data_IF_889056456899
#
_entry.id   IF_889056456899
#
_cell.length_a   1.000
_cell.length_b   1.000
_cell.length_c   1.000
_cell.angle_alpha   90.00
_cell.angle_beta   90.00
_cell.angle_gamma   90.00
#
_symmetry.space_group_name_H-M   'P 1'
#
loop_
_entity.id
_entity.type
_entity.pdbx_description
1 polymer ?
#
# COMPACT_ATOMS: atom_id res chain seq x y z
N UNK A 1 41.73 62.45 -1.67
CA UNK A 1 40.96 62.26 -0.34
C UNK A 1 39.89 61.96 -1.24
N UNK A 2 38.90 61.36 -0.56
CA UNK A 2 37.64 60.87 -0.34
C UNK A 2 36.74 62.07 -0.31
N UNK A 3 35.40 62.12 -0.91
CA UNK A 3 34.55 61.55 -1.06
C UNK A 3 32.97 62.69 -1.35
N UNK A 4 32.11 62.32 -1.53
CA UNK A 4 30.44 62.75 -1.32
C UNK A 4 29.83 62.67 -3.16
N UNK A 5 29.09 62.99 -3.33
CA UNK A 5 27.94 61.71 -3.09
C UNK A 5 26.55 61.96 -3.76
N UNK A 6 25.63 60.40 -3.73
CA UNK A 6 24.40 60.66 -3.88
C UNK A 6 23.46 61.30 -5.37
N UNK A 7 22.86 59.89 -6.11
CA UNK A 7 21.83 59.49 -6.15
C UNK A 7 21.29 60.05 -7.08
N UNK A 8 20.59 59.49 -8.36
CA UNK A 8 19.56 58.96 -8.87
C UNK A 8 18.41 59.79 -9.65
N UNK A 9 17.60 59.18 -10.27
CA UNK A 9 17.07 58.52 -11.42
C UNK A 9 16.75 58.82 -12.49
N UNK A 10 16.40 58.49 -13.86
CA UNK A 10 15.39 57.13 -14.00
C UNK A 10 14.70 57.03 -15.61
N UNK A 11 14.15 56.28 -15.94
CA UNK A 11 13.57 55.98 -17.04
C UNK A 11 14.26 55.69 -18.17
N UNK A 12 14.36 54.59 -18.94
CA UNK A 12 13.92 53.96 -20.11
C UNK A 12 14.59 52.54 -20.24
N UNK A 13 13.99 51.82 -19.75
CA UNK A 13 14.13 50.28 -20.44
C UNK A 13 12.64 49.46 -20.02
N UNK A 14 11.65 49.75 -21.15
CA UNK A 14 10.31 49.02 -21.15
C UNK A 14 10.30 48.63 -23.13
N UNK A 15 10.49 47.36 -22.30
CA UNK A 15 9.86 46.54 -23.71
C UNK A 15 11.12 45.62 -24.69
N UNK A 16 10.95 44.50 -24.49
CA UNK A 16 10.46 43.49 -25.40
C UNK A 16 11.58 42.57 -25.22
N UNK A 17 11.82 41.23 -24.75
CA UNK A 17 11.55 39.99 -25.43
C UNK A 17 11.15 38.88 -24.31
N UNK A 18 9.79 38.54 -25.31
CA UNK A 18 9.62 37.01 -24.90
C UNK A 18 10.28 36.44 -24.85
N UNK A 19 10.77 35.58 -24.11
CA UNK A 19 11.35 33.95 -23.95
C UNK A 19 9.84 32.96 -23.56
N UNK A 20 9.46 32.56 -25.05
CA UNK A 20 8.71 31.54 -24.41
C UNK A 20 9.04 30.46 -23.08
N UNK A 21 8.20 30.68 -22.23
CA UNK A 21 8.44 29.67 -20.87
C UNK A 21 7.90 28.88 -21.12
N UNK A 22 8.68 27.67 -21.48
CA UNK A 22 8.76 26.26 -21.42
C UNK A 22 8.18 26.19 -19.13
N UNK A 23 7.45 25.91 -19.12
CA UNK A 23 7.26 26.13 -17.18
C UNK A 23 8.50 25.20 -16.39
N UNK A 24 9.12 25.72 -16.13
CA UNK A 24 10.78 24.79 -15.12
C UNK A 24 10.04 23.43 -14.95
N UNK A 25 10.56 22.66 -16.09
CA UNK A 25 10.90 21.01 -15.45
C UNK A 25 10.97 21.04 -13.95
N UNK A 26 9.97 20.41 -13.17
CA UNK A 26 9.92 20.18 -11.50
C UNK A 26 10.92 19.26 -11.39
N UNK A 27 12.22 19.90 -10.88
CA UNK A 27 13.48 18.47 -10.47
C UNK A 27 12.69 17.24 -9.54
N UNK A 28 12.99 16.35 -9.80
CA UNK A 28 12.26 14.80 -9.26
C UNK A 28 12.57 14.96 -8.14
N UNK A 29 11.76 14.54 -7.14
CA UNK A 29 12.23 14.16 -6.16
C UNK A 29 13.24 13.22 -5.35
N UNK A 30 14.14 13.74 -4.44
CA UNK A 30 15.43 12.72 -4.38
C UNK A 30 14.72 11.43 -3.59
N UNK A 31 14.92 10.33 -3.73
CA UNK A 31 14.59 9.10 -2.87
C UNK A 31 15.67 9.31 -1.45
N UNK A 32 15.04 8.55 -0.20
CA UNK A 32 15.26 8.95 0.90
C UNK A 32 16.82 7.81 0.99
N UNK A 33 17.91 8.30 1.18
CA UNK A 33 19.19 6.84 1.46
C UNK A 33 18.94 6.18 1.95
N UNK A 34 18.10 5.81 3.46
CA UNK A 34 17.70 5.10 4.14
C UNK A 34 16.74 3.91 3.19
N UNK A 35 15.88 4.06 2.96
CA UNK A 35 14.99 3.30 1.86
C UNK A 35 15.33 2.78 0.36
N UNK A 36 15.84 3.80 0.14
CA UNK A 36 16.67 2.93 -1.36
C UNK A 36 17.99 2.39 -1.10
N UNK A 37 18.03 1.70 -0.08
CA UNK A 37 19.50 0.94 -0.02
C UNK A 37 18.99 -0.67 0.68
N UNK A 38 17.44 -0.21 0.97
CA UNK A 38 16.99 -1.56 1.28
C UNK A 38 17.20 -2.51 0.33
N UNK A 39 16.81 -3.72 0.99
CA UNK A 39 16.89 -5.14 -0.53
C UNK A 39 15.26 -5.61 -0.25
N UNK A 40 14.78 -6.11 -1.43
CA UNK A 40 13.23 -6.57 -1.34
C UNK A 40 13.02 -7.81 -0.51
N UNK A 41 13.51 -8.21 0.09
CA UNK A 41 13.78 -9.21 0.69
C UNK A 41 13.17 -8.81 2.44
N UNK A 42 13.35 -7.44 2.54
CA UNK A 42 13.84 -6.39 3.90
C UNK A 42 12.37 -6.10 3.75
N UNK A 43 11.75 -5.76 3.34
CA UNK A 43 10.46 -4.81 2.72
C UNK A 43 8.68 -5.84 3.06
N UNK A 44 7.63 -5.51 3.58
CA UNK A 44 6.88 -5.59 3.58
C UNK A 44 6.06 -4.26 2.95
N UNK A 45 5.35 -4.24 1.56
CA UNK A 45 4.54 -3.53 1.47
C UNK A 45 3.21 -3.62 2.00
N UNK A 46 2.67 -2.50 2.30
CA UNK A 46 1.32 -2.13 3.20
C UNK A 46 0.27 -1.37 1.60
N UNK A 47 0.11 -2.34 1.22
CA UNK A 47 -0.94 -1.30 -0.02
C UNK A 47 -2.32 -0.77 0.66
N UNK A 48 -2.36 0.20 0.48
CA UNK A 48 -3.93 1.16 0.82
C UNK A 48 -4.69 1.55 -0.29
N UNK A 49 -5.92 2.17 -0.04
CA UNK A 49 -7.00 2.63 -1.41
C UNK A 49 -6.22 3.35 -2.46
N UNK A 50 -5.27 4.29 -2.01
CA UNK A 50 -4.63 5.45 -2.55
C UNK A 50 -4.07 4.65 -3.34
N UNK A 51 -3.57 3.59 -3.47
CA UNK A 51 -3.09 2.75 -4.86
C UNK A 51 -4.13 2.03 -5.87
N UNK A 52 -5.49 1.37 -5.25
CA UNK A 52 -6.44 1.29 -6.30
C UNK A 52 -7.09 2.32 -6.66
N UNK A 53 -6.76 3.64 -6.34
CA UNK A 53 -7.74 4.66 -7.08
C UNK A 53 -6.41 5.21 -8.06
N UNK A 54 -5.36 5.14 -7.59
CA UNK A 54 -3.79 5.34 -8.61
C UNK A 54 -4.50 4.27 -9.84
N UNK A 55 -4.52 2.90 -10.03
CA UNK A 55 -4.61 2.23 -10.62
C UNK A 55 -6.04 1.97 -11.31
N UNK A 56 -7.29 2.60 -10.77
CA UNK A 56 -8.15 2.46 -11.58
C UNK A 56 -9.13 3.75 -11.07
N UNK A 57 -8.45 4.94 -11.38
CA UNK A 57 -9.39 6.66 -10.69
C UNK A 57 -10.99 6.94 -11.31
N UNK A 58 -11.44 5.99 -11.88
CA UNK A 58 -12.74 6.07 -12.43
C UNK A 58 -13.92 5.41 -11.64
N UNK A 59 -13.18 4.01 -10.96
CA UNK A 59 -13.85 3.23 -9.83
C UNK A 59 -14.13 3.73 -8.79
N UNK A 60 -15.18 4.48 -8.46
CA UNK A 60 -15.38 5.22 -7.29
C UNK A 60 -15.36 5.16 -5.66
N UNK A 61 -15.45 3.26 -5.97
CA UNK A 61 -15.36 2.28 -4.50
C UNK A 61 -14.10 2.60 -4.56
N UNK A 62 -13.09 2.23 -5.19
CA UNK A 62 -11.57 2.36 -5.26
C UNK A 62 -10.87 3.51 -4.41
N UNK A 63 -11.67 4.31 -4.39
CA UNK A 63 -11.31 5.98 -3.90
C UNK A 63 -10.67 6.30 -2.85
N UNK A 64 -11.78 5.48 -1.87
CA UNK A 64 -11.53 5.49 -0.29
C UNK A 64 -12.60 4.82 0.29
N UNK A 65 -12.60 4.55 1.72
CA UNK A 65 -13.23 3.59 2.34
C UNK A 65 -14.86 3.80 2.33
N UNK A 66 -14.77 5.57 2.65
CA UNK A 66 -16.54 5.86 2.31
C UNK A 66 -16.89 5.73 0.87
N UNK A 67 -16.01 5.68 -0.37
CA UNK A 67 -16.74 5.93 -1.73
C UNK A 67 -16.83 3.95 -1.54
N UNK A 68 -15.83 2.98 -0.77
CA UNK A 68 -16.34 1.92 -0.92
C UNK A 68 -17.47 1.58 -0.56
N UNK A 69 -17.77 2.37 0.89
CA UNK A 69 -19.12 1.95 1.40
C UNK A 69 -20.61 2.26 0.50
N UNK A 70 -20.45 3.38 0.08
CA UNK A 70 -21.18 4.20 -1.00
C UNK A 70 -21.96 3.28 -1.83
N UNK A 71 -20.66 3.13 -2.85
CA UNK A 71 -20.80 1.92 -3.75
C UNK A 71 -21.57 0.65 -3.25
N UNK A 72 -21.53 0.10 -2.13
CA UNK A 72 -22.28 -0.82 -1.64
C UNK A 72 -23.91 -0.55 -1.47
N UNK A 73 -23.71 0.53 -0.68
CA UNK A 73 -25.16 0.92 -0.40
C UNK A 73 -26.04 1.08 -1.59
N UNK A 74 -24.98 2.07 -3.19
CA UNK A 74 -25.86 2.09 -4.23
C UNK A 74 -26.36 0.78 -4.77
N UNK A 75 -25.32 -0.16 -4.98
CA UNK A 75 -25.53 -1.51 -4.97
C UNK A 75 -26.87 -2.35 -4.72
N UNK A 76 -26.54 -1.89 -2.99
CA UNK A 76 -27.79 -2.85 -2.41
C UNK A 76 -29.40 -1.86 -2.70
N UNK A 77 -29.07 -0.57 -2.93
CA UNK A 77 -30.10 0.34 -3.14
C UNK A 77 -30.95 -0.31 -4.88
N UNK A 78 -29.91 -0.47 -5.42
CA UNK A 78 -30.34 -0.95 -7.24
C UNK A 78 -30.58 -2.55 -6.99
N UNK A 79 -30.21 -2.94 -6.48
CA UNK A 79 -30.69 -4.24 -6.56
C UNK A 79 -32.05 -4.68 -5.21
N UNK A 80 -32.68 -3.61 -5.03
CA UNK A 80 -33.69 -3.53 -3.84
C UNK A 80 -33.77 -4.11 -2.47
N UNK A 81 -32.51 -3.79 -1.85
CA UNK A 81 -32.25 -5.20 -0.96
C UNK A 81 -32.27 -4.08 0.58
N UNK A 82 -32.69 -2.73 0.53
CA UNK A 82 -33.13 -2.14 1.59
C UNK A 82 -34.43 -1.08 1.90
N UNK A 83 -35.03 -0.75 2.30
CA UNK A 83 -36.54 0.00 2.39
C UNK A 83 -35.71 1.56 2.41
N UNK A 84 -36.66 2.22 2.19
CA UNK A 84 -36.36 3.64 1.53
C UNK A 84 -35.94 4.47 3.18
N UNK A 85 -36.12 4.27 3.81
CA UNK A 85 -36.19 4.55 5.76
C UNK A 85 -34.91 4.24 5.88
N UNK A 86 -34.38 3.16 5.69
CA UNK A 86 -32.88 2.33 5.79
C UNK A 86 -31.59 2.66 5.15
N UNK A 87 -31.89 2.76 3.85
CA UNK A 87 -31.29 3.64 3.03
C UNK A 87 -30.55 5.15 3.26
N UNK A 88 -31.74 6.06 3.44
CA UNK A 88 -31.82 7.44 4.15
C UNK A 88 -30.79 7.47 5.41
N UNK A 89 -30.73 6.33 6.28
CA UNK A 89 -30.46 6.07 7.81
C UNK A 89 -28.78 5.93 6.91
N UNK A 90 -28.66 5.03 6.12
CA UNK A 90 -27.39 4.67 6.26
C UNK A 90 -26.49 5.65 5.19
N UNK A 91 -27.20 6.74 4.71
CA UNK A 91 -26.57 7.60 3.45
C UNK A 91 -26.69 8.97 4.88
N UNK A 92 -27.15 9.19 5.65
CA UNK A 92 -27.19 10.29 6.38
C UNK A 92 -25.33 9.69 7.50
N UNK A 93 -25.48 8.50 8.05
CA UNK A 93 -24.62 8.27 8.69
C UNK A 93 -23.19 8.36 8.03
N UNK A 94 -23.18 7.83 6.65
CA UNK A 94 -22.03 8.40 6.00
C UNK A 94 -21.76 9.85 5.67
N UNK A 95 -22.72 10.65 5.38
CA UNK A 95 -22.20 12.18 5.10
C UNK A 95 -22.07 12.94 6.51
N UNK A 96 -22.64 12.12 7.87
CA UNK A 96 -21.94 12.44 9.14
C UNK A 96 -20.72 12.43 9.22
N UNK A 97 -19.65 11.59 8.51
CA UNK A 97 -18.61 10.76 8.73
C UNK A 97 -18.67 10.07 10.03
N UNK A 98 -19.64 9.64 10.59
CA UNK A 98 -19.50 9.06 11.93
C UNK A 98 -18.56 7.62 11.39
N UNK A 99 -17.94 7.11 12.36
CA UNK A 99 -17.08 5.93 12.63
C UNK A 99 -17.31 5.17 11.56
N UNK A 100 -16.75 4.75 10.14
CA UNK A 100 -17.07 4.55 8.94
C UNK A 100 -17.33 2.85 8.97
N UNK A 101 -16.29 2.21 9.88
CA UNK A 101 -15.91 0.90 10.46
C UNK A 101 -17.54 0.26 10.36
N UNK A 102 -18.08 0.95 11.47
CA UNK A 102 -19.24 0.62 12.28
C UNK A 102 -20.17 0.55 11.01
N UNK A 103 -20.54 1.65 10.10
CA UNK A 103 -20.95 2.22 9.22
C UNK A 103 -21.29 0.73 8.20
N UNK A 104 -19.81 0.46 7.80
CA UNK A 104 -19.68 -0.67 7.17
C UNK A 104 -19.95 -2.16 7.66
N UNK A 105 -19.74 -2.43 8.95
CA UNK A 105 -20.55 -3.74 9.85
C UNK A 105 -21.89 -3.37 9.97
N UNK A 106 -22.39 -2.52 9.72
CA UNK A 106 -23.76 -2.72 9.79
C UNK A 106 -24.34 -2.62 8.56
N UNK A 107 -23.97 -2.73 7.20
CA UNK A 107 -24.21 -2.80 6.15
C UNK A 107 -24.22 -4.44 5.72
N UNK A 108 -22.76 -4.56 6.23
CA UNK A 108 -23.00 -5.69 6.04
C UNK A 108 -23.60 -6.74 6.69
N UNK A 109 -23.68 -6.84 7.70
CA UNK A 109 -24.88 -7.50 8.26
C UNK A 109 -26.46 -7.53 7.46
N UNK A 110 -26.42 -6.56 7.37
CA UNK A 110 -28.06 -6.40 6.83
C UNK A 110 -27.94 -7.39 5.52
N UNK A 111 -26.73 -6.76 4.49
CA UNK A 111 -26.64 -8.00 3.33
C UNK A 111 -26.29 -9.30 3.61
N UNK A 112 -25.74 -9.77 4.83
CA UNK A 112 -25.86 -10.99 4.36
C UNK A 112 -26.57 -11.42 5.85
N UNK A 113 -27.64 -11.21 5.84
CA UNK A 113 -28.82 -11.83 6.98
C UNK A 113 -28.66 -13.38 7.17
N UNK A 114 -27.99 -13.71 8.36
CA UNK A 114 -28.12 -15.38 9.05
C UNK A 114 -29.34 -15.65 9.04
N UNK A 115 -29.73 -16.81 8.61
CA UNK A 115 -31.12 -17.28 8.86
C UNK A 115 -30.56 -18.58 8.84
N UNK A 116 -31.41 -19.76 9.46
CA UNK A 116 -30.88 -20.90 10.06
C UNK A 116 -30.38 -21.76 9.29
N UNK A 117 -30.96 -21.83 7.73
CA UNK A 117 -30.63 -22.91 6.87
C UNK A 117 -30.17 -22.89 5.65
N UNK A 118 -30.04 -20.91 5.15
CA UNK A 118 -29.44 -20.18 3.85
C UNK A 118 -28.86 -19.19 4.43
N UNK A 119 -27.50 -18.91 3.85
CA UNK A 119 -26.39 -18.07 3.65
C UNK A 119 -26.96 -17.27 2.62
N UNK A 120 -27.43 -15.99 2.77
CA UNK A 120 -27.49 -14.74 1.62
C UNK A 120 -26.41 -14.69 0.69
N UNK A 121 -26.69 -14.18 -0.21
CA UNK A 121 -25.33 -14.68 -0.91
C UNK A 121 -25.69 -12.23 -1.61
N UNK A 122 -26.37 -11.55 -1.44
CA UNK A 122 -26.60 -9.95 -1.25
C UNK A 122 -25.58 -9.39 -1.50
N UNK A 123 -24.97 -9.72 -0.35
CA UNK A 123 -23.17 -8.66 0.06
C UNK A 123 -22.24 -9.23 -0.89
N UNK A 124 -22.29 -10.75 -1.66
CA UNK A 124 -21.54 -10.72 -2.72
C UNK A 124 -22.16 -10.51 -3.73
N UNK A 125 -23.59 -10.54 -4.14
CA UNK A 125 -23.98 -9.91 -5.28
C UNK A 125 -23.70 -8.45 -5.49
N UNK A 126 -23.67 -7.97 -4.34
CA UNK A 126 -23.18 -5.90 -4.15
C UNK A 126 -21.34 -5.88 -4.79
N UNK A 127 -20.75 -6.64 -3.91
CA UNK A 127 -19.90 -6.49 -3.75
C UNK A 127 -19.06 -7.08 -5.50
N UNK A 128 -19.85 -8.08 -6.22
CA UNK A 128 -19.44 -8.25 -7.91
C UNK A 128 -19.82 -7.08 -8.63
N UNK A 129 -20.86 -6.43 -8.38
CA UNK A 129 -21.41 -5.06 -9.01
C UNK A 129 -20.08 -4.38 -8.90
N UNK A 130 -19.92 -3.55 -7.96
CA UNK A 130 -19.13 -2.65 -7.21
C UNK A 130 -17.32 -2.91 -7.68
N UNK A 131 -17.56 -4.14 -8.34
CA UNK A 131 -15.63 -4.17 -8.40
C UNK A 131 -15.87 -5.56 -10.20
N UNK A 132 -17.14 -4.94 -10.44
CA UNK A 132 -17.23 -5.74 -12.05
C UNK A 132 -16.30 -5.03 -12.36
N UNK A 133 -15.69 -5.80 -13.79
CA UNK A 133 -14.52 -5.38 -14.84
C UNK A 133 -13.43 -4.35 -14.37
N UNK A 134 -13.04 -4.71 -13.16
CA UNK A 134 -11.69 -4.03 -12.86
C UNK A 134 -10.73 -4.07 -13.85
N UNK A 135 -10.16 -5.45 -14.47
CA UNK A 135 -9.25 -5.63 -15.50
C UNK A 135 -8.86 -4.51 -16.35
N UNK A 136 -10.53 -4.07 -16.99
CA UNK A 136 -10.39 -3.42 -18.02
C UNK A 136 -10.47 -1.86 -17.83
N UNK A 137 -10.41 -1.46 -16.00
CA UNK A 137 -10.78 0.15 -15.72
C UNK A 137 -9.38 0.10 -14.99
N UNK A 138 -8.19 -0.71 -15.43
CA UNK A 138 -6.82 -0.28 -15.21
C UNK A 138 -6.04 0.58 -16.16
N UNK A 139 -5.84 1.94 -15.30
CA UNK A 139 -5.07 2.62 -16.43
C UNK A 139 -3.33 2.35 -16.32
N UNK A 140 -2.76 2.79 -17.89
CA UNK A 140 -1.49 2.14 -17.69
C UNK A 140 -0.14 2.77 -16.68
N UNK A 141 -0.81 4.23 -15.92
CA UNK A 141 0.29 4.65 -14.80
C UNK A 141 -0.13 3.49 -13.80
N UNK A 142 -1.36 3.31 -14.05
CA UNK A 142 -1.31 2.24 -12.54
C UNK A 142 -0.96 1.49 -12.52
N UNK A 143 -1.25 0.43 -13.67
CA UNK A 143 0.25 -0.72 -14.42
C UNK A 143 1.20 -0.44 -14.29
N UNK A 144 1.57 0.54 -14.41
CA UNK A 144 3.18 0.70 -14.19
C UNK A 144 3.38 0.68 -12.18
N UNK A 145 2.65 1.20 -11.69
CA UNK A 145 2.86 1.12 -10.02
C UNK A 145 2.21 -0.61 -9.95
N UNK A 146 1.94 -1.00 -10.16
CA UNK A 146 1.68 -2.42 -9.96
C UNK A 146 2.41 -2.98 -10.40
N UNK A 147 3.66 -2.70 -11.59
CA UNK A 147 4.66 -3.68 -12.49
C UNK A 147 5.68 -3.78 -11.07
N UNK A 148 5.89 -2.18 -10.56
CA UNK A 148 6.78 -2.56 -9.63
C UNK A 148 6.49 -2.63 -8.45
N UNK A 149 5.68 -2.94 -7.97
CA UNK A 149 4.67 -3.71 -6.57
C UNK A 149 5.29 -5.51 -6.90
N UNK A 150 4.68 -5.59 -8.12
CA UNK A 150 5.01 -7.23 -8.38
C UNK A 150 6.55 -7.73 -8.55
N UNK A 151 7.49 -6.85 -9.41
CA UNK A 151 8.94 -6.41 -9.34
C UNK A 151 9.48 -6.79 -7.84
N UNK A 152 9.07 -6.22 -6.72
CA UNK A 152 10.05 -6.44 -5.56
C UNK A 152 9.07 -7.25 -4.86
N UNK A 153 7.78 -8.08 -5.42
CA UNK A 153 7.02 -9.56 -4.80
C UNK A 153 8.15 -10.93 -5.16
N UNK A 154 8.70 -10.84 -6.56
CA UNK A 154 9.20 -11.57 -7.05
C UNK A 154 10.87 -11.55 -6.28
N UNK A 155 11.54 -10.43 -5.85
CA UNK A 155 12.58 -10.34 -5.07
C UNK A 155 12.42 -10.82 -3.88
N UNK A 156 11.13 -10.71 -3.25
CA UNK A 156 11.10 -11.49 -2.17
C UNK A 156 10.33 -10.49 -1.16
N UNK A 157 10.09 -9.18 -1.82
CA UNK A 157 9.21 -8.29 -0.68
C UNK A 157 7.95 -9.68 -0.17
N UNK A 158 7.43 -9.07 0.80
CA UNK A 158 5.81 -9.52 1.26
C UNK A 158 5.04 -8.55 0.86
N UNK A 159 3.54 -8.78 0.63
CA UNK A 159 2.67 -7.45 0.18
C UNK A 159 1.03 -7.58 1.20
N UNK A 160 0.63 -7.11 1.77
CA UNK A 160 -0.78 -6.79 2.60
C UNK A 160 -1.09 -5.84 2.33
N UNK A 161 -2.31 -6.09 2.19
CA UNK A 161 -3.81 -4.55 2.22
C UNK A 161 -4.79 -4.85 3.19
N UNK A 162 -5.81 -3.43 3.45
CA UNK A 162 -6.95 -3.44 4.05
C UNK A 162 -7.93 -3.84 2.95
N UNK A 163 -7.95 -3.38 1.83
CA UNK A 163 -8.37 -3.13 0.99
C UNK A 163 -9.27 -4.79 0.35
N UNK A 164 -10.61 -4.41 -0.35
CA UNK A 164 -10.99 -5.23 -0.61
C UNK A 164 -10.76 -6.33 -2.41
N UNK A 165 -10.28 -5.02 -3.22
CA UNK A 165 -10.06 -5.49 -4.50
C UNK A 165 -8.56 -6.13 -4.78
N UNK A 166 -8.58 -7.12 -5.72
CA UNK A 166 -7.67 -7.85 -5.91
C UNK A 166 -6.88 -7.20 -7.37
N UNK A 167 -6.69 -6.13 -7.34
CA UNK A 167 -6.32 -4.93 -8.74
C UNK A 167 -4.79 -6.04 -8.95
N UNK A 168 -3.90 -6.03 -7.86
CA UNK A 168 -2.62 -6.51 -7.90
C UNK A 168 -2.60 -8.34 -8.53
N UNK A 169 -3.25 -8.34 -8.33
CA UNK A 169 -3.83 -10.15 -8.82
C UNK A 169 -4.29 -10.18 -10.09
N UNK A 170 -4.99 -9.45 -10.32
CA UNK A 170 -5.29 -9.66 -11.84
C UNK A 170 -4.34 -9.00 -12.66
N UNK A 171 -3.79 -7.64 -12.24
CA UNK A 171 -2.74 -7.59 -13.18
C UNK A 171 -1.49 -8.81 -13.26
N UNK A 172 -0.86 -9.25 -12.36
CA UNK A 172 -0.11 -10.05 -12.24
C UNK A 172 -0.60 -11.33 -13.11
N UNK A 173 -1.97 -11.52 -12.83
CA UNK A 173 -2.14 -12.72 -13.77
C UNK A 173 -2.27 -12.44 -15.45
N UNK A 174 -2.13 -10.85 -15.78
CA UNK A 174 -2.32 -10.55 -17.15
C UNK A 174 -0.99 -10.50 -17.45
N UNK A 175 0.11 -10.89 -16.49
CA UNK A 175 1.20 -11.24 -16.55
C UNK A 175 1.90 -12.30 -16.78
N UNK A 176 0.94 -13.37 -16.43
CA UNK A 176 1.08 -14.50 -16.69
C UNK A 176 1.81 -14.96 -15.28
N UNK A 177 1.88 -14.55 -14.53
CA UNK A 177 1.84 -15.18 -13.04
C UNK A 177 0.50 -15.17 -11.86
N UNK A 178 0.75 -16.46 -11.26
CA UNK A 178 -0.39 -16.58 -10.30
C UNK A 178 0.11 -16.10 -8.93
N UNK A 179 -0.69 -14.82 -8.69
CA UNK A 179 -0.52 -14.73 -7.19
C UNK A 179 -2.01 -14.91 -6.33
N UNK A 180 -1.95 -15.30 -5.20
CA UNK A 180 -2.74 -16.41 -4.58
C UNK A 180 -3.14 -14.86 -3.68
N UNK A 181 -4.22 -14.67 -3.52
CA UNK A 181 -5.20 -14.19 -2.35
C UNK A 181 -4.90 -14.41 -0.90
N UNK A 182 -4.38 -14.05 0.41
CA UNK A 182 -4.98 -14.70 1.11
C UNK A 182 -5.98 -13.87 2.47
N UNK A 183 -5.88 -14.73 3.16
CA UNK A 183 -7.31 -14.13 4.27
C UNK A 183 -6.86 -14.48 6.22
N UNK A 184 -6.99 -13.47 6.94
CA UNK A 184 -7.24 -13.92 7.69
C UNK A 184 -7.85 -15.21 8.71
N UNK A 185 -9.00 -15.42 7.47
CA UNK A 185 -9.63 -16.64 8.13
C UNK A 185 -8.65 -17.72 7.82
N UNK A 186 -7.83 -18.28 7.44
CA UNK A 186 -6.91 -19.37 7.29
C UNK A 186 -5.23 -19.12 7.83
N UNK A 187 -5.29 -19.49 9.16
CA UNK A 187 -4.12 -19.57 10.26
C UNK A 187 -2.82 -20.30 9.90
N UNK A 188 -3.43 -21.50 8.54
CA UNK A 188 -2.03 -22.25 8.12
C UNK A 188 -1.45 -21.36 7.06
N UNK A 189 -2.28 -20.37 5.90
CA UNK A 189 -1.74 -19.77 5.27
C UNK A 189 -0.91 -18.73 5.55
N UNK A 190 -1.69 -17.96 6.75
CA UNK A 190 -1.32 -16.57 7.31
C UNK A 190 0.24 -16.96 7.64
N UNK A 191 0.07 -18.27 8.40
CA UNK A 191 1.49 -18.77 9.59
C UNK A 191 2.59 -18.57 8.29
N UNK A 192 2.13 -19.77 7.01
CA UNK A 192 3.32 -19.69 5.92
C UNK A 192 3.91 -18.73 5.36
N UNK A 193 2.87 -17.86 5.02
CA UNK A 193 3.09 -16.32 4.31
C UNK A 193 4.37 -15.76 5.24
N UNK A 194 3.94 -15.71 6.83
CA UNK A 194 4.55 -15.06 7.95
C UNK A 194 5.91 -15.05 7.97
N UNK A 195 5.50 -17.12 7.88
CA UNK A 195 7.38 -17.15 7.72
C UNK A 195 8.44 -17.32 6.48
N UNK A 196 7.39 -16.45 5.05
CA UNK A 196 8.06 -16.24 3.95
C UNK A 196 7.84 -17.51 2.94
N UNK A 197 7.20 -18.71 3.59
CA UNK A 197 7.27 -19.92 2.99
C UNK A 197 6.28 -19.79 1.44
N UNK A 198 5.55 -18.82 1.28
CA UNK A 198 4.23 -18.36 -0.13
C UNK A 198 4.86 -17.39 -0.34
N UNK A 199 5.60 -17.82 -1.23
CA UNK A 199 5.85 -16.82 -2.53
C UNK A 199 4.85 -16.14 -3.31
N UNK A 200 5.12 -15.02 -3.25
CA UNK A 200 3.96 -13.67 -4.44
C UNK A 200 2.33 -14.78 -4.53
N UNK A 201 1.97 -14.01 -2.77
CA UNK A 201 0.61 -14.23 -2.09
C UNK A 201 0.50 -12.66 -1.64
N UNK A 202 -0.68 -12.09 -1.60
CA UNK A 202 -1.53 -11.30 -1.17
C UNK A 202 -2.21 -11.31 0.43
N UNK A 203 -1.54 -11.06 1.44
CA UNK A 203 -2.29 -10.96 2.55
C UNK A 203 -3.97 -9.67 2.57
N UNK A 204 -4.73 -10.18 2.24
CA UNK A 204 -6.21 -9.26 2.82
C UNK A 204 -6.37 -9.24 4.10
N UNK A 205 -5.96 -8.19 5.24
CA UNK A 205 -6.53 -7.59 6.54
C UNK A 205 -7.83 -8.02 6.80
N UNK A 206 -8.61 -7.54 5.99
CA UNK A 206 -10.23 -7.64 6.15
C UNK A 206 -10.73 -8.74 4.74
N UNK A 207 -10.58 -9.55 4.56
CA UNK A 207 -10.82 -10.37 3.46
C UNK A 207 -10.71 -9.61 1.90
N UNK A 208 -11.14 -10.34 0.73
CA UNK A 208 -11.16 -10.11 -0.59
C UNK A 208 -12.56 -10.01 -1.06
N UNK A 209 -12.55 -8.92 -2.22
CA UNK A 209 -14.36 -9.61 -2.79
C UNK A 209 -14.40 -10.99 -3.05
N UNK A 210 -13.51 -11.45 -3.73
CA UNK A 210 -13.83 -12.76 -4.40
C UNK A 210 -13.93 -14.43 -3.18
N UNK A 211 -13.94 -13.51 -2.37
CA UNK A 211 -14.10 -14.64 -1.15
C UNK A 211 -15.03 -13.88 0.26
N UNK A 212 -16.17 -13.43 0.07
CA UNK A 212 -16.73 -12.44 1.03
C UNK A 212 -17.18 -12.53 2.22
N UNK A 213 -17.55 -14.12 2.06
CA UNK A 213 -17.17 -15.12 2.87
C UNK A 213 -15.71 -14.87 4.55
N UNK A 214 -15.13 -14.46 3.75
CA UNK A 214 -13.63 -14.22 4.26
C UNK A 214 -13.83 -12.64 5.09
N UNK A 215 -14.42 -11.69 4.92
CA UNK A 215 -14.59 -10.54 4.84
C UNK A 215 -15.03 -10.40 6.67
N UNK A 216 -14.42 -9.32 7.30
CA UNK A 216 -14.05 -9.19 8.47
C UNK A 216 -13.22 -7.92 8.54
N UNK A 217 -14.48 -7.08 9.22
CA UNK A 217 -13.87 -5.41 9.54
C UNK A 217 -13.36 -5.47 10.98
N UNK A 218 -13.73 -6.44 12.25
CA UNK A 218 -13.20 -5.56 13.21
C UNK A 218 -12.17 -6.78 14.11
N UNK A 219 -11.14 -6.32 14.72
CA UNK A 219 -10.29 -7.78 15.15
C UNK A 219 -11.34 -8.75 15.79
N UNK A 220 -12.48 -8.84 16.71
CA UNK A 220 -13.46 -9.62 16.77
C UNK A 220 -13.67 -10.96 15.89
N UNK A 221 -13.71 -10.81 14.30
CA UNK A 221 -13.54 -11.59 13.83
C UNK A 221 -12.95 -12.45 13.34
N UNK A 222 -11.37 -12.21 13.84
CA UNK A 222 -10.19 -13.13 13.18
C UNK A 222 -9.61 -13.45 15.09
N UNK A 223 -10.53 -13.47 15.98
CA UNK A 223 -9.89 -13.97 17.46
C UNK A 223 -8.99 -15.58 16.85
N UNK A 224 -9.53 -16.83 16.13
CA UNK A 224 -8.50 -17.52 15.95
C UNK A 224 -7.15 -16.93 15.74
N UNK A 225 -6.54 -16.43 14.48
CA UNK A 225 -5.34 -15.80 14.20
C UNK A 225 -4.92 -14.77 15.60
N UNK A 226 -5.55 -14.21 15.70
CA UNK A 226 -5.24 -13.24 17.57
C UNK A 226 -5.17 -14.19 18.95
N UNK A 227 -5.41 -14.67 18.72
CA UNK A 227 -5.02 -16.10 19.89
C UNK A 227 -4.02 -16.80 19.93
N UNK A 228 -3.74 -17.31 18.24
CA UNK A 228 -2.79 -18.45 17.93
C UNK A 228 -1.24 -17.54 18.89
N UNK A 229 -0.67 -18.36 19.24
CA UNK A 229 0.15 -17.50 19.52
C UNK A 229 1.63 -17.76 18.66
N UNK A 230 1.52 -18.86 18.16
CA UNK A 230 2.69 -19.14 16.70
C UNK A 230 2.44 -18.34 15.51
N UNK A 231 1.23 -17.81 15.28
CA UNK A 231 0.80 -16.79 14.03
C UNK A 231 1.30 -15.29 14.60
N UNK A 232 0.73 -15.28 15.90
CA UNK A 232 1.15 -13.89 15.85
C UNK A 232 2.55 -13.57 16.10
N UNK A 233 3.26 -14.57 16.78
CA UNK A 233 4.81 -14.89 17.01
C UNK A 233 5.54 -14.35 15.76
N UNK A 234 5.09 -14.83 14.54
CA UNK A 234 5.54 -14.58 13.13
C UNK A 234 5.51 -13.26 12.59
N UNK A 235 3.63 -12.78 12.94
CA UNK A 235 3.22 -11.27 12.45
C UNK A 235 4.08 -10.36 13.13
N UNK A 236 4.34 -10.45 14.27
CA UNK A 236 4.97 -9.64 15.07
C UNK A 236 6.22 -9.44 14.67
N UNK A 237 7.01 -10.71 14.32
CA UNK A 237 8.47 -10.77 13.91
C UNK A 237 8.56 -10.00 12.56
N UNK A 238 7.41 -10.06 11.75
CA UNK A 238 7.65 -9.55 10.13
C UNK A 238 8.52 -8.02 10.65
N UNK A 239 6.84 -7.34 11.53
CA UNK A 239 6.99 -5.85 11.94
C UNK A 239 8.49 -5.67 12.59
N UNK A 240 9.15 -6.57 13.40
CA UNK A 240 10.23 -6.30 14.56
C UNK A 240 11.70 -6.05 13.39
N UNK A 241 11.11 -6.86 12.63
CA UNK A 241 13.00 -7.48 11.17
C UNK A 241 12.53 -6.81 9.74
N UNK A 242 11.55 -6.87 9.72
CA UNK A 242 11.22 -5.98 7.84
C UNK A 242 10.84 -4.42 8.11
N UNK A 243 11.30 -3.63 7.17
CA UNK A 243 11.20 -2.30 6.94
C UNK A 243 9.40 -2.37 6.22
N UNK A 244 8.46 -1.94 6.78
CA UNK A 244 7.34 -1.67 6.52
C UNK A 244 7.18 -0.55 5.62
N UNK A 245 6.62 -0.71 4.18
CA UNK A 245 6.62 0.64 2.99
C UNK A 245 4.78 1.27 2.78
N UNK A 246 4.20 1.74 3.57
CA UNK A 246 3.34 1.99 3.24
C UNK A 246 2.81 2.96 2.12
N UNK A 247 2.46 2.27 1.04
CA UNK A 247 2.09 3.14 -0.43
C UNK A 247 -0.02 3.36 -0.41
N UNK A 248 -0.06 4.92 -0.51
CA UNK A 248 -1.34 5.13 -0.48
C UNK A 248 -2.34 4.63 0.79
N UNK A 249 -1.81 4.72 1.65
CA UNK A 249 -2.10 3.90 3.21
C UNK A 249 -2.79 5.64 4.04
N UNK A 250 -3.83 5.92 3.57
CA UNK A 250 -4.88 6.93 4.29
C UNK A 250 -5.09 6.78 5.72
N UNK A 251 -5.70 5.53 5.92
CA UNK A 251 -6.07 5.39 7.29
C UNK A 251 -5.67 3.85 7.54
N UNK A 252 -4.67 3.29 7.31
CA UNK A 252 -4.45 1.61 7.28
C UNK A 252 -3.67 1.68 8.51
N UNK A 253 -2.60 2.64 8.95
CA UNK A 253 -2.22 2.99 10.24
C UNK A 253 -3.34 3.26 11.74
N UNK A 254 -4.00 3.71 11.16
CA UNK A 254 -5.57 3.91 12.28
C UNK A 254 -6.16 2.61 12.60
N UNK A 255 -6.13 1.63 11.32
CA UNK A 255 -7.27 0.48 11.91
C UNK A 255 -6.82 -0.35 12.86
N UNK A 256 -7.90 -0.73 13.29
CA UNK A 256 -7.75 -1.41 14.84
C UNK A 256 -7.42 -2.98 14.46
N UNK A 257 -7.45 -3.64 13.28
CA UNK A 257 -7.13 -4.83 13.08
C UNK A 257 -5.29 -5.11 12.49
N UNK A 258 -5.23 -3.87 12.03
CA UNK A 258 -3.91 -3.57 11.41
C UNK A 258 -2.94 -3.26 13.15
N UNK A 259 -3.69 -2.92 13.58
CA UNK A 259 -2.89 -1.88 15.05
C UNK A 259 -2.59 -3.27 16.08
N UNK A 260 -3.87 -4.18 15.73
CA UNK A 260 -3.47 -5.77 17.01
C UNK A 260 -2.53 -6.28 16.21
N UNK A 261 -2.44 -6.30 15.11
CA UNK A 261 -1.45 -7.16 14.47
C UNK A 261 -0.56 -6.80 14.47
N UNK A 262 0.56 -5.60 14.37
CA UNK A 262 2.00 -5.55 14.09
C UNK A 262 1.84 -3.77 15.58
N UNK A 263 0.93 -2.77 15.59
CA UNK A 263 1.27 -1.67 16.17
C UNK A 263 1.43 -2.04 17.68
N UNK A 264 0.45 -2.61 18.25
CA UNK A 264 0.20 -2.71 19.62
C UNK A 264 1.04 -4.10 20.11
N UNK A 265 0.87 -4.69 19.42
CA UNK A 265 1.69 -6.54 19.21
C UNK A 265 3.52 -6.43 20.03
N UNK A 266 3.78 -5.01 19.12
CA UNK A 266 5.38 -4.81 19.48
C UNK A 266 5.72 -4.11 20.29
N UNK A 267 6.10 -4.62 21.60
CA UNK A 267 6.47 -4.04 22.56
C UNK A 267 8.14 -3.71 22.03
N UNK A 268 8.00 -3.87 21.60
CA UNK A 268 10.03 -3.20 21.83
C UNK A 268 10.16 -2.38 20.15
N UNK A 269 9.57 -0.99 20.39
CA UNK A 269 10.29 -0.09 19.00
C UNK A 269 11.68 -0.44 18.94
N UNK A 270 11.86 -1.30 17.17
CA UNK A 270 12.92 -1.94 16.97
C UNK A 270 13.63 -0.20 16.54
N UNK A 271 14.71 -0.45 16.38
CA UNK A 271 15.69 0.69 15.77
C UNK A 271 14.98 0.37 14.20
N UNK A 272 14.21 0.27 14.00
CA UNK A 272 14.05 -0.09 12.26
C UNK A 272 12.95 0.96 11.98
N UNK A 273 13.61 1.32 10.41
CA UNK A 273 13.01 2.39 10.20
C UNK A 273 11.51 1.77 9.28
N UNK A 274 10.35 2.16 9.36
CA UNK A 274 9.30 1.49 8.64
C UNK A 274 9.25 3.12 7.53
N UNK A 275 8.07 3.23 6.63
CA UNK A 275 8.00 4.46 5.62
C UNK A 275 6.86 4.18 5.18
N UNK A 276 6.79 5.54 4.65
CA UNK A 276 5.14 5.81 4.17
C UNK A 276 5.32 6.63 3.22
N UNK A 277 4.77 6.50 2.08
CA UNK A 277 5.29 7.54 0.60
C UNK A 277 3.53 8.01 0.46
N UNK A 278 3.83 9.27 0.98
CA UNK A 278 2.28 10.60 0.65
C UNK A 278 2.70 11.52 -0.31
N UNK A 279 1.15 12.11 -0.56
CA UNK A 279 1.62 13.07 -1.21
C UNK A 279 1.99 14.59 0.04
N UNK A 280 2.75 15.36 -0.99
CA UNK A 280 3.03 16.76 0.05
C UNK A 280 2.13 16.83 0.40
N UNK A 281 0.83 17.66 -0.37
CA UNK A 281 -0.18 18.24 -0.09
C UNK A 281 -0.11 20.06 0.83
N UNK A 282 -1.00 19.93 1.71
CA UNK A 282 -0.64 21.31 2.80
C UNK A 282 0.27 20.92 3.67
N UNK A 283 1.34 22.20 3.45
CA UNK A 283 2.61 22.20 4.65
C UNK A 283 2.06 21.63 5.97
N UNK A 284 1.08 21.89 6.26
CA UNK A 284 0.72 21.63 7.86
C UNK A 284 0.12 20.10 8.23
N UNK A 285 -0.64 19.92 7.41
CA UNK A 285 -1.22 18.51 7.36
C UNK A 285 0.39 17.62 7.40
N UNK A 286 0.84 18.13 5.82
CA UNK A 286 2.37 17.09 6.24
C UNK A 286 3.36 17.17 7.44
N UNK A 287 3.81 18.61 7.62
CA UNK A 287 4.58 17.85 9.36
C UNK A 287 3.71 17.57 10.57
N UNK A 288 2.27 17.47 10.52
CA UNK A 288 1.36 16.87 11.59
C UNK A 288 1.41 15.68 11.19
N UNK A 289 1.36 15.13 9.80
CA UNK A 289 1.22 13.86 9.68
C UNK A 289 2.75 13.00 9.64
N UNK A 290 3.64 13.69 9.42
CA UNK A 290 5.23 13.33 9.56
C UNK A 290 5.41 13.10 11.60
N UNK A 291 5.16 13.97 12.24
CA UNK A 291 5.26 13.88 13.85
C UNK A 291 4.13 12.78 14.41
N UNK A 292 2.87 12.60 13.87
CA UNK A 292 2.24 11.38 14.52
C UNK A 292 2.79 10.21 13.98
N UNK A 293 3.24 10.26 12.82
CA UNK A 293 4.09 8.94 12.06
C UNK A 293 5.37 8.51 12.83
N UNK A 294 6.34 9.40 13.26
CA UNK A 294 7.36 9.39 13.61
C UNK A 294 7.60 9.03 15.45
N UNK A 295 6.13 9.03 16.07
CA UNK A 295 5.88 8.45 17.10
C UNK A 295 5.72 6.82 17.04
N UNK A 296 5.23 6.52 15.91
CA UNK A 296 4.92 5.39 15.57
C UNK A 296 6.63 4.36 14.82
N UNK A 297 7.45 5.15 14.43
CA UNK A 297 8.49 4.58 14.04
C UNK A 297 8.65 4.55 12.40
N UNK A 298 7.52 5.37 12.29
CA UNK A 298 7.00 5.68 10.94
C UNK A 298 7.73 6.81 10.18
N UNK A 299 8.29 6.72 8.75
CA UNK A 299 9.18 8.24 8.21
C UNK A 299 8.31 7.89 7.31
N UNK A 300 7.78 9.03 7.23
CA UNK A 300 6.49 10.00 5.97
C UNK A 300 7.85 10.65 4.96
N UNK A 301 7.84 10.15 3.84
CA UNK A 301 8.34 10.59 2.60
C UNK A 301 7.36 11.44 1.68
N UNK A 302 7.40 12.44 1.02
CA UNK A 302 6.73 12.89 0.40
C UNK A 302 7.58 12.62 -1.35
N UNK A 303 6.45 12.20 -2.06
CA UNK A 303 6.92 11.25 -3.87
C UNK A 303 6.67 12.77 -4.22
N UNK A 304 5.82 13.63 -4.02
CA UNK A 304 5.58 14.37 -5.06
C UNK A 304 4.93 15.45 -4.24
N UNK A 305 4.09 16.61 -5.59
CA UNK A 305 3.18 17.59 -5.11
C UNK A 305 1.57 16.82 -5.88
N UNK A 306 1.77 16.03 -6.73
CA UNK A 306 0.54 15.53 -7.41
C UNK A 306 0.33 14.18 -7.41
N UNK A 307 -0.99 13.39 -7.36
CA UNK A 307 -0.76 12.03 -7.26
C UNK A 307 -0.05 11.48 -8.23
N UNK A 308 -0.48 11.64 -8.97
CA UNK A 308 0.59 11.43 -10.99
C UNK A 308 1.72 11.14 -10.76
N UNK A 309 2.43 12.16 -9.37
CA UNK A 309 4.08 11.88 -9.26
C UNK A 309 4.37 10.14 -8.79
N UNK A 310 2.77 9.64 -7.95
CA UNK A 310 4.04 8.30 -7.65
C UNK A 310 4.23 7.18 -8.23
N UNK A 311 3.83 7.01 -9.60
CA UNK A 311 3.98 5.84 -10.40
C UNK A 311 5.89 6.08 -10.64
N UNK A 312 6.30 6.97 -11.00
CA UNK A 312 7.30 7.23 -11.79
C UNK A 312 8.27 7.59 -10.55
N UNK A 313 7.68 7.97 -9.15
CA UNK A 313 8.63 7.86 -8.07
C UNK A 313 8.71 6.58 -7.29
N UNK A 314 8.27 5.45 -7.31
CA UNK A 314 8.12 4.42 -7.08
C UNK A 314 8.89 3.44 -7.97
N UNK A 315 9.36 3.82 -9.67
CA UNK A 315 9.34 3.02 -9.85
C UNK A 315 10.74 3.44 -9.87
N UNK A 316 11.25 4.48 -9.95
CA UNK A 316 12.98 4.68 -9.58
C UNK A 316 13.46 4.56 -8.47
N UNK A 317 12.02 4.13 -7.13
CA UNK A 317 12.87 3.44 -5.75
C UNK A 317 13.03 2.53 -6.19
N UNK A 318 12.07 1.73 -6.65
CA UNK A 318 12.27 0.25 -7.14
C UNK A 318 13.49 0.09 -7.86
N UNK A 319 13.76 0.22 -8.55
CA UNK A 319 15.26 0.14 -9.35
C UNK A 319 16.13 0.01 -8.48
N UNK A 320 16.43 1.42 -7.81
CA UNK A 320 17.58 1.71 -6.40
C UNK A 320 17.42 0.29 -5.97
N UNK A 321 16.05 -0.31 -5.45
CA UNK A 321 16.44 -1.51 -4.48
C UNK A 321 16.73 -2.81 -5.30
N UNK A 322 16.23 -2.77 -6.63
CA UNK A 322 16.28 -4.34 -6.96
C UNK A 322 17.79 -4.15 -7.58
N UNK A 323 18.33 -3.43 -8.28
CA UNK A 323 20.20 -3.40 -8.60
C UNK A 323 21.03 -3.58 -7.18
N UNK A 324 20.67 -3.19 -6.30
CA UNK A 324 21.35 -3.69 -4.99
C UNK A 324 21.62 -4.66 -4.34
N UNK A 325 20.17 -5.61 -4.51
CA UNK A 325 19.65 -7.47 -4.51
C UNK A 325 20.65 -8.27 -5.31
N UNK A 326 20.74 -7.19 -6.43
CA UNK A 326 22.29 -8.65 -7.40
C UNK A 326 23.22 -8.08 -6.93
N UNK A 327 23.72 -7.09 -6.85
CA UNK A 327 25.21 -6.97 -6.59
C UNK A 327 25.97 -7.92 -5.32
N UNK A 328 24.79 -8.40 -4.19
CA UNK A 328 25.08 -9.47 -3.08
C UNK A 328 25.77 -10.21 -3.62
N UNK A 329 24.94 -10.93 -4.68
CA UNK A 329 25.74 -12.51 -5.51
C UNK A 329 26.94 -13.47 -5.95
N UNK A 330 27.68 -11.49 -6.44
CA UNK A 330 28.49 -12.31 -7.49
C UNK A 330 30.10 -11.55 -7.14
N UNK A 331 29.98 -11.81 -5.53
CA UNK A 331 31.46 -11.75 -4.87
C UNK A 331 32.31 -12.60 -3.77
N UNK A 332 31.70 -13.93 -3.95
CA UNK A 332 32.22 -15.08 -2.79
C UNK A 332 32.53 -16.18 -3.87
N UNK A 333 32.64 -16.09 -5.41
CA UNK A 333 33.15 -17.10 -6.04
C UNK A 333 34.71 -16.57 -6.34
N UNK A 334 35.42 -16.02 -6.38
CA UNK A 334 36.66 -15.81 -7.22
C UNK A 334 38.15 -15.71 -6.27
N UNK A 335 38.36 -16.28 -4.95
CA UNK A 335 39.95 -15.92 -4.59
C UNK A 335 40.11 -17.02 -3.79
N UNK A 336 40.66 -17.99 -4.48
CA UNK A 336 41.67 -18.62 -3.66
C UNK A 336 42.33 -19.16 -5.50
N UNK A 337 43.19 -18.24 -5.47
CA UNK A 337 44.75 -19.09 -6.71
C UNK A 337 45.66 -19.31 -5.48
N UNK A 338 46.10 -20.64 -5.84
CA UNK A 338 47.17 -21.06 -5.36
C UNK A 338 48.19 -21.67 -6.09
N UNK A 339 49.49 -20.58 -5.88
CA UNK A 339 50.37 -21.17 -6.58
C UNK A 339 51.17 -22.74 -6.55
N UNK A 340 51.50 -23.24 -7.71
CA UNK A 340 52.39 -24.29 -8.03
C UNK A 340 53.11 -24.54 -6.99
N UNK A 341 53.70 -26.33 -6.85
CA UNK A 341 54.98 -27.11 -6.80
C UNK A 341 55.21 -27.56 -7.30
N UNK A 342 56.49 -27.96 -8.10
CA UNK A 342 56.72 -28.96 -8.65
C UNK A 342 57.12 -30.06 -7.68
N UNK A 343 57.20 -31.21 -7.63
CA UNK A 343 57.97 -32.32 -7.26
C UNK A 343 58.12 -33.04 -8.40
N UNK A 344 59.29 -33.43 -9.15
CA UNK A 344 59.61 -34.66 -9.30
C UNK A 344 60.20 -35.90 -8.38
N UNK A 345 59.54 -37.29 -8.35
CA UNK A 345 60.87 -38.05 -8.25
C UNK A 345 60.45 -39.04 -9.02
N UNK A 346 61.88 -39.95 -9.34
CA UNK A 346 62.09 -40.86 -9.61
C UNK A 346 61.93 -42.13 -9.17
N UNK A 347 61.27 -43.39 -9.58
CA UNK A 347 61.06 -44.91 -8.76
C UNK A 347 60.82 -45.68 -10.05
#
# INVERSE_FOLDING_TARGET
MASTGSQASDIDEIFGFFNDGEPPTKKPRKLLPSLKTKKPRELVLVIGTGISAAVAPQVPALKSWKGLIQALLDAAIDFDLLEDEESKKFQKCLHEDKNLVHVAHDLIQKLSPRTSNVRSTFFKDCLYEVFDDLESKMEDSGKQLLQSVLHLMENGALVLTTNFDNLLELYAADQGKQLESLDLTDEKKVLEWAQEKRKLSVLHIHGVYTNPSGIVLHPAGYQNVLRNTEVMREIQKLYENKSFLFLGCGWTVDDTTFQALFLEAVKHKSDLEHFMLVRRGDVDEFKKLRENMLDKGIKVISYGDDYADLPEYFKRLTCEISTRGTSGMVREGQLNGSSAAHSEIRG
#
